data_IF_049580658140
#
_entry.id   IF_049580658140
#
_cell.length_a   1.000
_cell.length_b   1.000
_cell.length_c   1.000
_cell.angle_alpha   90.00
_cell.angle_beta   90.00
_cell.angle_gamma   90.00
#
_symmetry.space_group_name_H-M   'P 1'
#
loop_
_entity.id
_entity.type
_entity.pdbx_description
1 polymer ?
#
# COMPACT_ATOMS: atom_id res chain seq x y z
N UNK A 1 11.86 -14.01 -3.57
CA UNK A 1 11.65 -12.95 -4.21
C UNK A 1 12.41 -11.63 -3.37
N UNK A 2 12.45 -10.61 -4.20
CA UNK A 2 13.73 -9.60 -3.80
C UNK A 2 13.21 -7.96 -3.47
N UNK A 3 11.58 -8.11 -3.36
CA UNK A 3 10.67 -6.98 -2.77
C UNK A 3 9.04 -7.88 -2.86
N UNK A 4 8.40 -6.90 -2.33
CA UNK A 4 6.63 -7.34 -2.24
C UNK A 4 5.75 -5.60 -2.87
N UNK A 5 4.76 -6.24 -2.65
CA UNK A 5 3.23 -5.40 -3.20
C UNK A 5 2.50 -5.59 -1.93
N UNK A 6 1.98 -4.57 -1.25
CA UNK A 6 0.93 -5.00 -0.41
C UNK A 6 -0.22 -4.83 -0.79
N UNK A 7 -1.36 -5.70 -0.09
CA UNK A 7 -2.72 -4.93 -0.63
C UNK A 7 -3.65 -5.10 0.28
N UNK A 8 -4.67 -4.62 0.28
CA UNK A 8 -5.74 -4.56 1.23
C UNK A 8 -7.17 -3.80 0.83
N UNK A 9 -7.88 -4.50 1.13
CA UNK A 9 -9.49 -4.67 0.59
C UNK A 9 -10.18 -3.18 1.35
N UNK A 10 -10.89 -2.42 0.55
CA UNK A 10 -11.62 -1.33 1.35
C UNK A 10 -13.44 -2.12 0.99
N UNK A 11 -14.01 -2.96 2.28
CA UNK A 11 -15.36 -3.11 1.73
C UNK A 11 -16.30 -2.30 1.79
N UNK A 12 -16.29 -1.17 1.92
CA UNK A 12 -16.70 0.33 1.76
C UNK A 12 -17.43 0.76 0.59
N UNK A 13 -16.00 0.50 -0.71
CA UNK A 13 -16.09 0.43 -1.56
C UNK A 13 -15.23 1.70 -1.68
N UNK A 14 -14.62 2.47 -1.20
CA UNK A 14 -14.00 3.81 -1.09
C UNK A 14 -12.52 3.19 -1.08
N UNK A 15 -11.59 3.48 -2.17
CA UNK A 15 -10.62 3.57 -2.66
C UNK A 15 -9.79 4.41 -2.20
N UNK A 16 -10.18 5.89 -1.65
CA UNK A 16 -9.25 6.57 -0.53
C UNK A 16 -8.73 6.47 0.69
N UNK A 17 -7.33 6.62 0.56
CA UNK A 17 -6.60 5.89 1.66
C UNK A 17 -6.31 6.47 3.26
N UNK A 18 -6.86 5.80 4.06
CA UNK A 18 -6.99 6.54 5.58
C UNK A 18 -5.57 7.13 6.02
N UNK A 19 -5.87 7.45 6.58
CA UNK A 19 -4.44 7.94 7.28
C UNK A 19 -3.36 6.78 7.84
N UNK A 20 -4.43 5.34 9.12
CA UNK A 20 -3.93 4.25 8.96
C UNK A 20 -3.05 3.48 7.94
N UNK A 21 -3.79 3.97 6.39
CA UNK A 21 -3.12 2.77 5.44
C UNK A 21 -2.00 3.78 5.57
N UNK A 22 -1.89 4.65 5.45
CA UNK A 22 -0.69 5.73 5.21
C UNK A 22 0.73 5.05 6.09
N UNK A 23 0.39 5.37 7.18
CA UNK A 23 0.86 4.79 8.17
C UNK A 23 1.76 3.42 8.47
N UNK A 24 0.90 2.23 7.94
CA UNK A 24 1.03 1.27 7.64
C UNK A 24 2.07 1.19 6.14
N UNK A 25 1.81 1.99 5.71
CA UNK A 25 2.91 2.10 4.20
C UNK A 25 4.31 2.37 4.67
N UNK A 26 4.08 3.57 4.99
CA UNK A 26 5.27 3.94 5.85
C UNK A 26 6.38 2.89 6.75
N UNK A 27 5.58 2.29 7.78
CA UNK A 27 6.44 1.20 8.67
C UNK A 27 6.80 0.22 7.91
N UNK A 28 6.10 -0.22 6.49
CA UNK A 28 6.44 -1.47 5.70
C UNK A 28 7.76 -0.96 5.21
N UNK A 29 7.77 0.13 4.42
CA UNK A 29 8.69 0.60 3.34
C UNK A 29 10.09 0.65 4.28
N UNK A 30 10.31 0.85 5.45
CA UNK A 30 11.11 1.00 6.80
C UNK A 30 11.58 -0.40 6.89
N UNK A 31 10.68 -0.79 7.40
CA UNK A 31 11.54 -2.22 7.30
C UNK A 31 11.42 -3.13 6.48
N UNK A 32 11.13 -2.94 5.59
CA UNK A 32 11.12 -3.54 4.21
C UNK A 32 13.20 -3.01 3.65
N UNK A 33 13.49 -2.13 4.17
CA UNK A 33 14.65 -0.88 3.56
C UNK A 33 15.29 -1.69 4.75
N UNK A 34 15.59 -1.87 6.02
CA UNK A 34 16.47 -2.69 7.00
C UNK A 34 15.96 -4.09 6.66
N UNK A 35 15.41 -4.66 6.27
CA UNK A 35 15.63 -6.18 5.45
C UNK A 35 16.09 -6.50 4.13
N UNK A 36 16.54 -5.72 3.65
CA UNK A 36 17.14 -5.45 2.29
C UNK A 36 16.09 -5.93 1.69
N UNK A 37 14.31 -5.91 1.79
CA UNK A 37 13.34 -6.47 0.73
C UNK A 37 12.64 -5.24 0.56
N UNK A 38 12.64 -4.50 -0.90
CA UNK A 38 11.91 -3.59 -0.99
C UNK A 38 10.44 -3.35 -1.20
N UNK A 39 9.27 -2.53 -0.70
CA UNK A 39 8.01 -2.44 -0.95
C UNK A 39 7.71 -1.88 -2.31
N UNK A 40 7.29 -2.06 -3.20
CA UNK A 40 6.92 -1.75 -4.87
C UNK A 40 5.78 -0.84 -4.83
N UNK A 41 5.07 -1.24 -4.05
CA UNK A 41 3.83 -0.56 -4.22
C UNK A 41 2.82 -1.07 -2.86
N UNK A 42 1.37 -0.13 -2.33
CA UNK A 42 0.11 -0.45 -1.67
C UNK A 42 -0.71 -0.37 -2.25
N UNK A 43 -1.54 -1.48 -2.70
CA UNK A 43 -2.98 -1.82 -3.27
C UNK A 43 -4.00 -1.61 -2.58
N UNK A 44 -4.98 -0.07 -2.37
CA UNK A 44 -6.05 -0.27 -2.10
C UNK A 44 -7.15 -0.95 -3.24
N UNK A 45 -7.92 -1.74 -2.71
CA UNK A 45 -9.02 -2.61 -3.93
C UNK A 45 -10.70 -2.62 -3.20
N UNK A 46 -11.40 -2.28 -4.04
CA UNK A 46 -12.96 -2.96 -4.15
C UNK A 46 -13.06 -3.91 -4.99
N UNK A 47 -14.65 -3.88 -5.05
CA UNK A 47 -15.17 -4.52 -6.13
C UNK A 47 -15.10 -3.94 -7.59
N UNK A 48 -15.37 -2.22 -7.43
CA UNK A 48 -15.08 -1.45 -8.66
C UNK A 48 -14.00 -0.85 -8.96
N UNK A 49 -12.78 -1.24 -8.71
CA UNK A 49 -11.78 -1.00 -9.08
C UNK A 49 -10.83 -1.03 -7.58
N UNK A 50 -9.28 -0.66 -8.27
CA UNK A 50 -8.28 -0.43 -7.10
C UNK A 50 -7.31 1.15 -7.41
N UNK A 51 -7.01 1.70 -6.26
CA UNK A 51 -5.77 2.47 -6.23
C UNK A 51 -4.62 1.87 -5.73
N UNK A 52 -3.85 2.40 -6.78
CA UNK A 52 -1.70 2.58 -6.10
C UNK A 52 -2.08 3.28 -5.75
N UNK A 53 -1.69 3.11 -4.37
CA UNK A 53 -0.60 4.28 -3.50
C UNK A 53 0.59 5.36 -3.76
N UNK A 54 1.22 4.46 -4.62
CA UNK A 54 2.55 4.74 -5.85
C UNK A 54 1.82 5.92 -7.21
N UNK A 55 0.79 5.46 -7.80
CA UNK A 55 0.23 6.27 -9.07
C UNK A 55 -0.24 7.44 -8.26
N UNK A 56 -0.96 7.25 -7.08
CA UNK A 56 -2.26 8.43 -6.15
C UNK A 56 -0.94 9.46 -5.88
N UNK A 57 0.36 9.26 -5.96
CA UNK A 57 1.38 10.41 -5.04
C UNK A 57 0.92 10.11 -3.66
N UNK A 58 0.81 9.08 -2.99
CA UNK A 58 0.70 9.29 -1.66
C UNK A 58 1.33 7.61 -0.92
N UNK A 59 2.55 7.55 -1.90
CA UNK A 59 3.23 6.29 -1.02
C UNK A 59 4.38 7.01 -0.52
#
# INVERSE_FOLDING_TARGET
>A
ATAIIVAHNHPSGNLEPSPEDRDVTRRLRQAGELLGIKVLDHLIFCEEGFLSMLEGGVF
#
